data_IF_284730396998
#
_entry.id   IF_284730396998
#
_cell.length_a   1.000
_cell.length_b   1.000
_cell.length_c   1.000
_cell.angle_alpha   90.00
_cell.angle_beta   90.00
_cell.angle_gamma   90.00
#
_symmetry.space_group_name_H-M   'P 1'
#
loop_
_entity.id
_entity.type
_entity.pdbx_description
1 polymer ?
#
# COMPACT_ATOMS: atom_id res chain seq x y z
N UNK A 1 -42.28 -12.94 -31.19
CA UNK A 1 -40.83 -13.56 -30.49
C UNK A 1 -39.63 -13.04 -30.58
N UNK A 2 -38.87 -12.40 -32.07
CA UNK A 2 -37.73 -11.50 -32.25
C UNK A 2 -37.62 -10.26 -31.40
N UNK A 3 -39.08 -9.78 -31.22
CA UNK A 3 -39.18 -8.61 -30.36
C UNK A 3 -38.23 -8.65 -29.23
N UNK A 4 -38.74 -9.51 -28.37
CA UNK A 4 -39.17 -10.35 -26.99
C UNK A 4 -37.40 -10.78 -26.83
N UNK A 5 -36.70 -11.55 -27.70
CA UNK A 5 -35.20 -12.24 -27.79
C UNK A 5 -34.56 -10.91 -27.73
N UNK A 6 -34.63 -9.62 -28.16
CA UNK A 6 -34.08 -8.67 -28.47
C UNK A 6 -34.30 -7.80 -27.12
N UNK A 7 -35.42 -7.55 -26.08
CA UNK A 7 -35.90 -7.18 -25.34
C UNK A 7 -34.82 -8.00 -23.81
N UNK A 8 -34.88 -9.28 -24.24
CA UNK A 8 -34.39 -10.06 -23.13
C UNK A 8 -32.46 -10.11 -23.50
N UNK A 9 -31.92 -9.48 -24.71
CA UNK A 9 -30.68 -9.63 -24.79
C UNK A 9 -30.16 -8.55 -24.78
N UNK A 10 -31.06 -7.02 -24.69
CA UNK A 10 -30.48 -5.82 -23.96
C UNK A 10 -30.73 -6.02 -22.54
N UNK A 11 -31.21 -6.78 -21.72
CA UNK A 11 -31.20 -6.49 -20.21
C UNK A 11 -30.14 -7.84 -19.97
N UNK A 12 -29.68 -9.03 -20.39
CA UNK A 12 -28.36 -9.25 -20.24
C UNK A 12 -27.24 -8.05 -20.46
N UNK A 13 -27.20 -7.36 -21.55
CA UNK A 13 -26.12 -6.51 -21.58
C UNK A 13 -25.93 -5.44 -20.97
N UNK A 14 -27.51 -4.77 -19.95
CA UNK A 14 -27.37 -4.40 -19.18
C UNK A 14 -26.93 -4.65 -17.99
N UNK A 15 -27.07 -6.01 -17.37
CA UNK A 15 -26.41 -6.60 -16.27
C UNK A 15 -25.17 -6.82 -16.16
N UNK A 16 -24.67 -7.46 -17.48
CA UNK A 16 -22.96 -7.43 -17.49
C UNK A 16 -22.33 -6.26 -17.03
N UNK A 17 -23.10 -4.98 -17.68
CA UNK A 17 -22.51 -3.80 -17.15
C UNK A 17 -21.98 -2.95 -15.69
N UNK A 18 -22.60 -3.80 -15.14
CA UNK A 18 -22.75 -3.45 -13.45
C UNK A 18 -21.46 -3.72 -13.08
N UNK A 19 -20.68 -4.61 -13.92
CA UNK A 19 -19.88 -5.87 -12.84
C UNK A 19 -18.52 -4.86 -13.13
N UNK A 20 -18.05 -3.28 -14.03
CA UNK A 20 -17.06 -2.68 -13.57
C UNK A 20 -17.33 -1.31 -13.11
N UNK A 21 -17.62 -2.06 -11.62
CA UNK A 21 -17.57 -0.72 -10.77
C UNK A 21 -15.81 -0.77 -9.84
N UNK A 22 -15.01 -0.07 -10.75
CA UNK A 22 -14.09 -0.28 -10.31
C UNK A 22 -13.42 0.59 -9.08
N UNK A 23 -14.13 0.79 -8.05
CA UNK A 23 -13.34 1.27 -6.82
C UNK A 23 -11.80 1.64 -6.80
N UNK A 24 -11.32 2.45 -7.16
CA UNK A 24 -10.00 2.66 -6.81
C UNK A 24 -9.76 3.05 -5.29
N UNK A 25 -9.22 1.91 -4.29
CA UNK A 25 -9.19 1.84 -2.68
C UNK A 25 -8.27 2.82 -2.72
N UNK A 26 -8.79 3.81 -1.71
CA UNK A 26 -7.85 4.75 -1.30
C UNK A 26 -6.47 4.53 -0.63
N UNK A 27 -5.04 4.89 -0.83
CA UNK A 27 -4.03 4.37 -0.07
C UNK A 27 -3.78 5.22 1.13
N UNK A 28 -4.65 3.91 2.27
CA UNK A 28 -4.45 4.51 3.68
C UNK A 28 -3.54 3.45 4.65
N UNK A 29 -2.50 3.81 4.79
CA UNK A 29 -1.49 3.36 5.88
C UNK A 29 -1.06 3.37 7.74
N UNK A 30 -1.35 3.00 8.39
CA UNK A 30 -1.25 3.01 9.05
C UNK A 30 0.04 1.84 10.39
N UNK A 31 0.48 2.36 11.50
CA UNK A 31 1.56 1.82 12.14
C UNK A 31 1.33 1.75 13.43
N UNK A 32 0.92 0.91 13.95
CA UNK A 32 0.49 0.45 15.19
C UNK A 32 1.04 -0.35 16.09
N UNK A 33 0.91 -0.26 17.50
CA UNK A 33 2.16 -1.32 18.31
C UNK A 33 1.17 -2.25 18.83
N UNK A 34 1.38 -3.25 19.10
CA UNK A 34 0.46 -5.06 18.87
C UNK A 34 0.99 -4.49 20.40
N UNK A 35 0.27 -4.39 21.40
CA UNK A 35 0.88 -4.58 22.79
C UNK A 35 -0.79 -6.09 22.82
N UNK A 36 -0.14 -7.06 23.26
CA UNK A 36 -0.41 -8.02 22.86
C UNK A 36 -0.50 -8.05 24.82
N UNK A 37 -1.98 -8.24 25.19
CA UNK A 37 -1.58 -8.27 26.55
C UNK A 37 -1.39 -9.47 27.24
N UNK A 38 -0.30 -9.81 26.99
CA UNK A 38 0.71 -11.18 27.54
C UNK A 38 1.83 -10.52 28.16
N UNK A 39 1.72 -10.55 29.30
CA UNK A 39 2.78 -10.63 30.07
C UNK A 39 4.22 -11.01 29.89
N UNK A 40 5.08 -10.34 29.68
CA UNK A 40 6.50 -11.09 29.62
C UNK A 40 7.14 -10.97 28.29
N UNK A 41 7.18 -9.63 27.77
CA UNK A 41 8.02 -9.25 26.55
C UNK A 41 8.12 -7.89 26.21
N UNK A 42 9.66 -7.60 26.62
CA UNK A 42 10.32 -6.71 26.64
C UNK A 42 10.19 -5.59 25.17
N UNK A 43 9.49 -6.05 24.27
CA UNK A 43 9.97 -5.35 22.84
C UNK A 43 8.38 -5.08 22.73
N UNK A 44 8.27 -4.07 22.34
CA UNK A 44 7.16 -2.69 21.56
C UNK A 44 7.15 -3.90 20.02
N UNK A 45 6.26 -4.46 19.66
CA UNK A 45 6.14 -5.29 18.45
C UNK A 45 4.74 -4.43 17.51
N UNK A 46 5.39 -3.61 16.66
CA UNK A 46 4.44 -3.02 15.46
C UNK A 46 3.90 -3.69 14.08
N UNK A 47 2.63 -2.99 14.02
CA UNK A 47 2.26 -3.90 12.52
C UNK A 47 1.78 -2.74 12.03
N UNK A 48 2.37 -3.13 10.34
CA UNK A 48 1.76 -1.87 9.24
C UNK A 48 0.55 -2.68 8.82
N UNK A 49 -0.38 -1.73 9.28
CA UNK A 49 -1.83 -1.53 8.49
C UNK A 49 -2.17 -1.32 7.33
N UNK A 50 -2.26 -2.20 6.18
CA UNK A 50 -2.41 -1.44 4.92
C UNK A 50 -3.49 -1.64 4.55
N UNK A 51 -4.71 -1.05 4.30
CA UNK A 51 -5.90 -0.97 3.35
C UNK A 51 -6.31 -1.63 2.01
N UNK A 52 -4.96 -2.34 1.07
CA UNK A 52 -5.40 -2.09 -0.02
C UNK A 52 -5.09 -3.58 -0.04
N UNK A 53 -6.19 -4.71 -0.42
CA UNK A 53 -6.02 -6.02 -0.33
C UNK A 53 -5.35 -6.79 -1.10
N UNK A 54 -4.72 -6.25 -2.27
CA UNK A 54 -4.20 -6.54 -3.37
C UNK A 54 -2.74 -6.07 -3.59
N UNK A 55 -2.12 -5.99 -1.91
CA UNK A 55 -0.75 -5.38 -1.60
C UNK A 55 -0.27 -6.87 -1.11
N UNK A 56 -0.91 -7.24 -0.08
CA UNK A 56 -0.59 -8.36 0.53
C UNK A 56 -0.76 -9.54 -0.55
N UNK A 57 -0.97 -9.87 -1.18
CA UNK A 57 -0.64 -10.74 -2.22
C UNK A 57 0.49 -10.65 -3.42
N UNK A 58 0.66 -9.44 -3.68
CA UNK A 58 2.01 -8.57 -4.21
C UNK A 58 3.19 -8.98 -3.44
N UNK A 59 3.32 -8.09 -2.27
CA UNK A 59 4.15 -8.55 -1.54
C UNK A 59 4.54 -9.42 -1.22
N UNK A 60 3.88 -10.61 -0.99
CA UNK A 60 4.37 -12.30 -0.77
C UNK A 60 4.49 -12.51 -2.16
N UNK A 61 4.62 -12.17 -3.00
CA UNK A 61 4.98 -12.61 -4.31
C UNK A 61 6.45 -11.85 -4.49
N UNK A 62 6.98 -10.86 -3.80
CA UNK A 62 7.90 -10.32 -4.09
C UNK A 62 9.04 -9.93 -3.18
N UNK A 63 9.21 -10.91 -1.59
CA UNK A 63 9.29 -11.14 -0.68
C UNK A 63 10.01 -12.27 -0.44
N UNK A 64 11.67 -11.57 -1.15
CA UNK A 64 12.37 -12.32 -1.22
C UNK A 64 13.71 -12.20 -0.79
N UNK A 65 14.34 -13.24 0.20
CA UNK A 65 15.51 -12.57 1.05
C UNK A 65 16.75 -12.99 -0.40
N UNK A 66 16.91 -13.13 -1.30
CA UNK A 66 17.85 -12.89 -2.05
C UNK A 66 17.88 -11.33 -2.85
N UNK A 67 16.60 -10.51 -2.57
CA UNK A 67 16.22 -9.30 -2.80
C UNK A 67 16.65 -8.25 -1.85
N UNK A 68 16.49 -8.60 -0.49
CA UNK A 68 16.42 -7.71 0.19
C UNK A 68 18.10 -6.68 0.07
N UNK A 69 17.77 -5.46 1.04
CA UNK A 69 18.68 -4.88 1.50
C UNK A 69 18.31 -4.69 2.99
N UNK A 70 20.00 -3.80 3.78
CA UNK A 70 19.92 -3.87 4.50
C UNK A 70 18.53 -2.96 5.41
N UNK A 71 18.32 -3.04 6.79
CA UNK A 71 17.46 -2.69 7.49
C UNK A 71 17.73 -1.08 7.59
N UNK A 72 19.21 -0.38 7.84
CA UNK A 72 19.41 1.03 6.95
C UNK A 72 18.50 1.12 5.79
N UNK A 73 19.05 0.58 4.62
CA UNK A 73 18.55 0.64 3.54
C UNK A 73 17.03 1.66 3.50
N UNK A 74 16.46 0.38 4.31
CA UNK A 74 14.98 0.28 3.94
C UNK A 74 14.05 1.59 5.34
N UNK A 75 15.09 2.03 6.22
CA UNK A 75 14.64 3.22 6.97
C UNK A 75 15.11 4.03 6.72
N UNK A 76 16.13 4.42 5.89
CA UNK A 76 16.33 5.84 4.98
C UNK A 76 15.27 5.88 4.08
N UNK A 77 14.80 5.50 3.31
CA UNK A 77 14.10 5.30 2.17
C UNK A 77 12.85 5.46 3.02
N UNK A 78 12.35 4.78 3.69
CA UNK A 78 10.81 5.22 4.43
C UNK A 78 10.86 6.29 5.20
N UNK A 79 11.39 6.86 5.65
CA UNK A 79 11.75 8.29 5.82
C UNK A 79 11.98 9.26 4.86
N UNK A 80 12.17 9.18 3.88
CA UNK A 80 12.30 10.23 2.88
C UNK A 80 10.72 10.08 2.05
N UNK A 81 10.17 8.68 1.90
CA UNK A 81 8.65 7.99 1.39
C UNK A 81 7.81 8.47 2.31
N UNK A 82 7.69 8.29 3.63
CA UNK A 82 6.41 8.83 4.17
C UNK A 82 6.20 10.51 4.60
N UNK A 83 7.35 11.00 4.48
CA UNK A 83 7.63 12.73 4.38
C UNK A 83 7.08 13.22 2.92
N UNK A 84 7.37 12.19 2.00
CA UNK A 84 6.71 12.81 0.71
C UNK A 84 5.40 12.32 0.62
N UNK A 85 4.74 11.13 0.92
CA UNK A 85 3.89 10.61 1.00
C UNK A 85 2.62 11.95 2.17
N UNK A 86 2.94 12.03 3.21
CA UNK A 86 2.23 12.79 4.17
C UNK A 86 2.16 14.68 3.54
N UNK A 87 2.91 14.79 2.57
CA UNK A 87 3.17 15.94 2.26
C UNK A 87 2.13 15.74 0.93
N UNK A 88 1.84 15.01 0.21
CA UNK A 88 0.88 14.85 -0.92
C UNK A 88 -0.17 14.22 -0.31
N UNK A 89 -0.86 14.21 0.92
CA UNK A 89 -2.04 13.54 1.16
C UNK A 89 -2.50 15.49 2.23
N UNK A 90 -1.86 16.13 2.09
CA UNK A 90 -2.10 17.58 2.54
C UNK A 90 -2.73 18.57 1.07
N UNK A 91 -2.06 18.29 0.00
CA UNK A 91 -2.25 18.82 -1.40
C UNK A 91 -3.52 18.43 -1.75
N UNK A 92 -4.37 19.60 -2.18
CA UNK A 92 -5.77 19.44 -2.69
C UNK A 92 -6.19 18.16 -4.00
N UNK A 93 -5.34 18.55 -4.62
CA UNK A 93 -5.35 17.42 -5.96
C UNK A 93 -5.00 15.38 -6.04
N UNK A 94 -4.10 15.94 -4.70
CA UNK A 94 -3.56 14.60 -4.15
C UNK A 94 -4.15 13.25 -3.28
N UNK A 95 -5.00 14.48 -2.47
CA UNK A 95 -5.49 13.76 -1.25
C UNK A 95 -6.57 12.76 -1.29
N UNK A 96 -7.25 12.75 -2.70
CA UNK A 96 -8.28 11.65 -3.05
C UNK A 96 -7.66 10.19 -2.94
N UNK A 97 -6.07 9.96 -3.18
CA UNK A 97 -5.85 8.94 -2.95
C UNK A 97 -4.68 8.66 -1.65
N UNK A 98 -3.82 9.85 -0.96
CA UNK A 98 -3.08 10.07 0.06
C UNK A 98 -3.61 10.38 1.15
N UNK A 99 -3.52 9.76 2.19
CA UNK A 99 -4.05 9.91 3.23
C UNK A 99 -2.46 9.60 4.41
N UNK A 100 -2.73 10.59 5.33
CA UNK A 100 -1.85 10.76 6.51
C UNK A 100 -1.31 9.77 7.09
N UNK A 101 -0.37 9.04 7.13
CA UNK A 101 0.62 7.88 7.51
C UNK A 101 0.54 8.29 9.10
N UNK A 102 -0.01 7.34 10.15
CA UNK A 102 0.00 7.83 11.30
C UNK A 102 1.20 6.59 11.89
N UNK A 103 1.61 6.82 13.42
CA UNK A 103 2.28 6.05 13.84
C UNK A 103 3.60 5.81 13.35
N UNK A 104 4.36 6.59 11.97
CA UNK A 104 5.81 6.66 12.33
C UNK A 104 6.54 7.60 12.44
N UNK A 105 7.75 7.67 13.12
CA UNK A 105 8.07 8.16 13.75
C UNK A 105 10.21 7.63 13.47
N UNK A 106 10.66 8.97 13.10
CA UNK A 106 11.83 8.27 12.23
C UNK A 106 13.01 7.81 13.43
N UNK A 107 12.88 7.77 14.29
CA UNK A 107 14.29 7.87 15.94
C UNK A 107 13.61 6.51 16.28
N UNK A 108 12.26 5.58 15.95
CA UNK A 108 12.15 4.92 16.70
C UNK A 108 12.43 3.14 15.50
N UNK A 109 13.00 2.44 16.15
CA UNK A 109 13.40 0.87 15.86
C UNK A 109 12.09 -0.11 15.88
N UNK A 110 11.48 0.62 14.53
CA UNK A 110 10.66 -0.55 13.85
C UNK A 110 11.03 -2.39 13.57
N UNK A 111 12.00 -2.70 13.60
CA UNK A 111 12.55 -3.67 12.94
C UNK A 111 12.84 -4.08 11.46
N UNK A 112 13.45 -4.82 10.94
CA UNK A 112 13.50 -5.16 9.70
C UNK A 112 12.21 -5.23 9.37
N UNK A 113 11.60 -6.35 9.30
CA UNK A 113 10.13 -6.70 8.85
C UNK A 113 9.46 -5.89 8.45
N UNK A 114 8.88 -4.78 9.19
CA UNK A 114 8.26 -3.62 9.41
C UNK A 114 8.49 -2.32 8.05
N UNK A 115 9.99 -2.52 8.20
CA UNK A 115 10.91 -1.58 7.75
C UNK A 115 11.49 -1.60 5.97
N UNK A 116 10.83 -3.18 6.04
CA UNK A 116 11.52 -3.60 4.81
C UNK A 116 9.50 -4.07 3.50
N UNK A 117 8.49 -4.04 4.64
CA UNK A 117 7.10 -4.41 4.07
C UNK A 117 6.60 -2.86 4.11
N UNK A 118 6.81 -1.62 4.61
CA UNK A 118 6.71 -0.40 4.54
C UNK A 118 6.91 0.27 3.20
N UNK A 119 8.35 0.07 3.19
CA UNK A 119 9.21 0.03 1.64
C UNK A 119 9.19 -0.40 0.02
N UNK A 120 8.48 -1.64 0.58
CA UNK A 120 7.93 -2.44 -0.69
C UNK A 120 6.01 -1.51 -0.70
N UNK A 121 5.28 -1.25 -0.17
CA UNK A 121 4.10 -0.88 0.11
C UNK A 121 4.53 0.45 -1.07
N UNK A 122 5.60 1.46 -0.68
CA UNK A 122 5.85 2.85 -1.31
C UNK A 122 5.74 2.40 -3.17
N UNK A 123 6.79 1.09 -2.99
CA UNK A 123 7.20 0.58 -4.44
C UNK A 123 6.22 -0.06 -4.96
N UNK A 124 4.93 -0.69 -4.64
CA UNK A 124 3.75 -1.23 -4.67
C UNK A 124 3.41 0.07 -5.39
N UNK A 125 3.05 1.34 -4.57
CA UNK A 125 2.47 2.49 -4.89
C UNK A 125 3.03 3.22 -6.19
N UNK A 126 4.15 3.11 -6.42
CA UNK A 126 4.70 3.61 -7.33
C UNK A 126 5.14 2.55 -9.22
N UNK A 127 5.12 1.61 -8.54
CA UNK A 127 5.48 0.65 -10.08
C UNK A 127 4.36 -0.20 -10.29
N UNK A 128 3.73 -0.46 -9.56
CA UNK A 128 2.08 -1.36 -9.76
C UNK A 128 0.94 -0.59 -9.71
N UNK A 129 0.92 0.61 -9.08
CA UNK A 129 -0.69 1.23 -9.05
C UNK A 129 -0.25 2.47 -9.98
N UNK A 130 1.22 3.20 -10.28
CA UNK A 130 1.78 3.71 -11.22
C UNK A 130 1.41 5.70 -10.85
N UNK A 131 1.48 5.40 -9.25
CA UNK A 131 1.22 6.69 -8.57
C UNK A 131 2.68 7.27 -8.10
N UNK A 132 2.96 8.26 -8.76
CA UNK A 132 4.61 8.59 -8.22
C UNK A 132 4.08 9.58 -6.93
N UNK A 133 5.15 8.83 -5.87
CA UNK A 133 5.43 9.29 -4.06
C UNK A 133 6.27 11.03 -4.40
N UNK A 134 7.18 10.10 -5.13
CA UNK A 134 8.23 11.16 -5.24
C UNK A 134 9.10 11.42 -6.04
N UNK A 135 10.04 12.33 -6.88
CA UNK A 135 10.61 12.74 -7.80
C UNK A 135 12.18 11.26 -7.45
N UNK A 136 12.85 10.66 -8.06
CA UNK A 136 14.26 10.25 -7.92
C UNK A 136 13.99 8.99 -6.95
N UNK A 137 12.82 8.11 -6.50
CA UNK A 137 13.24 6.97 -5.98
C UNK A 137 14.05 6.10 -6.44
N UNK A 138 14.37 4.78 -5.50
CA UNK A 138 15.10 4.13 -5.53
C UNK A 138 15.17 3.41 -7.03
N UNK A 139 16.26 3.49 -8.01
CA UNK A 139 16.24 3.20 -9.29
C UNK A 139 16.45 1.31 -8.90
N UNK A 140 16.51 0.84 -8.27
CA UNK A 140 16.87 -0.70 -8.35
C UNK A 140 16.46 -1.79 -7.38
N UNK A 141 14.75 -1.78 -7.70
CA UNK A 141 14.49 -3.04 -7.51
C UNK A 141 13.64 -3.38 -8.78
N UNK A 142 14.87 -4.15 -9.53
CA UNK A 142 13.70 -5.19 -10.51
C UNK A 142 13.48 -6.13 -10.12
N UNK A 143 11.84 -5.94 -9.83
CA UNK A 143 11.41 -7.70 -9.86
C UNK A 143 11.20 -8.12 -10.52
#
# INVERSE_FOLDING_TARGET
>A
MKTIKQLLFLFLFAAISIIIACSTQKGIVQIESNKQEVEQKDSTEYELIVFDTRFETWYQLHNSPAKYRSQSYYENWNRQYVSAWNYNAMQPGRRSFFETIVGYEPNVDYGFELNHKLFYYFQYVERVLKIEIMPNGPQSIVF
#
